data_IF_089170132380
#
_entry.id   IF_089170132380
#
_cell.length_a   1.000
_cell.length_b   1.000
_cell.length_c   1.000
_cell.angle_alpha   90.00
_cell.angle_beta   90.00
_cell.angle_gamma   90.00
#
_symmetry.space_group_name_H-M   'P 1'
#
loop_
_entity.id
_entity.type
_entity.pdbx_description
1 polymer ?
#
# COMPACT_ATOMS: atom_id res chain seq x y z
N UNK A 1 17.34 8.30 0.12
CA UNK A 1 17.80 6.73 -0.55
C UNK A 1 16.12 5.92 -0.83
N UNK A 2 16.15 4.99 -1.59
CA UNK A 2 15.06 4.27 -1.07
C UNK A 2 15.24 3.04 -1.19
N UNK A 3 14.42 2.32 -0.10
CA UNK A 3 14.56 0.90 0.52
C UNK A 3 13.51 0.07 -0.13
N UNK A 4 13.68 -0.85 -0.61
CA UNK A 4 12.81 -1.72 -1.66
C UNK A 4 12.78 -2.93 -0.83
N UNK A 5 11.99 -3.70 -0.60
CA UNK A 5 11.44 -5.08 -0.22
C UNK A 5 10.43 -6.26 -0.56
N UNK A 6 10.58 -7.00 -1.62
CA UNK A 6 9.46 -7.76 -2.30
C UNK A 6 9.16 -9.10 -1.37
N UNK A 7 7.49 -9.27 -1.36
CA UNK A 7 7.05 -9.80 -0.85
C UNK A 7 7.12 -10.93 -0.99
N UNK A 8 6.60 -12.55 -0.74
CA UNK A 8 6.44 -13.74 -0.94
C UNK A 8 5.92 -14.16 -2.00
N UNK A 9 6.69 -14.76 -3.28
CA UNK A 9 5.85 -15.27 -4.34
C UNK A 9 4.36 -15.78 -3.76
N UNK A 10 3.13 -15.46 -4.35
CA UNK A 10 1.98 -16.12 -4.03
C UNK A 10 1.11 -15.14 -3.81
N UNK A 11 1.44 -14.15 -3.14
CA UNK A 11 0.27 -12.85 -2.61
C UNK A 11 0.27 -12.08 -4.12
N UNK A 12 -1.02 -12.28 -4.65
CA UNK A 12 -2.09 -11.28 -5.70
C UNK A 12 -1.95 -9.85 -5.22
N UNK A 13 -1.51 -9.00 -4.81
CA UNK A 13 -2.19 -7.73 -5.14
C UNK A 13 -3.01 -7.21 -6.73
N UNK A 14 -4.29 -7.31 -6.05
CA UNK A 14 -4.97 -6.63 -7.68
C UNK A 14 -4.91 -5.15 -7.25
N UNK A 15 -4.49 -4.49 -6.11
CA UNK A 15 -4.76 -2.91 -6.37
C UNK A 15 -3.19 -2.52 -5.44
N UNK A 16 -2.80 -2.24 -6.16
CA UNK A 16 -1.84 -0.95 -5.39
C UNK A 16 -2.55 0.34 -4.28
N UNK A 17 -1.22 0.87 -3.04
CA UNK A 17 -1.80 1.82 -2.21
C UNK A 17 -0.35 2.01 -2.70
N UNK A 18 -0.37 3.45 -1.77
CA UNK A 18 0.66 4.55 -1.34
C UNK A 18 -0.14 5.76 -0.49
N UNK A 19 0.56 5.59 1.00
CA UNK A 19 0.68 6.37 2.02
C UNK A 19 1.43 7.68 1.79
N UNK A 20 1.06 8.80 2.37
CA UNK A 20 1.87 10.03 1.89
C UNK A 20 0.74 11.30 2.68
N UNK A 21 1.78 11.22 4.25
CA UNK A 21 1.24 12.55 5.19
C UNK A 21 -0.39 11.24 5.94
N UNK A 22 -1.67 11.94 5.78
CA UNK A 22 -2.72 11.77 6.30
C UNK A 22 -3.90 11.38 5.34
N UNK A 23 -3.25 10.95 3.98
CA UNK A 23 -3.37 10.56 2.81
C UNK A 23 -3.05 9.00 2.39
N UNK A 24 -3.85 8.50 2.01
CA UNK A 24 -3.83 7.20 1.21
C UNK A 24 -4.59 6.99 -0.33
N UNK A 25 -3.03 7.09 -1.25
CA UNK A 25 -4.02 6.68 -2.76
C UNK A 25 -4.11 5.39 -2.91
N UNK A 26 -5.26 4.57 -3.53
CA UNK A 26 -5.39 3.92 -4.02
C UNK A 26 -5.83 3.74 -5.41
N UNK A 27 -4.99 2.91 -6.36
CA UNK A 27 -4.69 3.17 -7.53
C UNK A 27 -5.29 0.98 -8.33
N UNK A 28 -6.37 0.94 -8.76
CA UNK A 28 -6.88 -0.37 -9.19
C UNK A 28 -5.94 -0.72 -10.65
N UNK A 29 -6.13 -1.57 -10.73
CA UNK A 29 -5.07 -2.25 -11.95
C UNK A 29 -5.55 -1.89 -13.10
N UNK A 30 -4.48 -1.53 -14.38
CA UNK A 30 -4.84 -1.08 -15.76
C UNK A 30 -5.91 -1.58 -16.22
N UNK A 31 -6.26 -2.79 -16.04
CA UNK A 31 -8.32 -3.29 -15.92
C UNK A 31 -9.40 -2.22 -15.47
N UNK A 32 -9.23 -2.04 -14.43
CA UNK A 32 -10.23 -1.32 -14.12
C UNK A 32 -10.51 0.52 -14.02
N UNK A 33 -9.18 0.70 -14.46
CA UNK A 33 -8.87 2.05 -14.48
C UNK A 33 -9.22 3.39 -13.65
N UNK A 34 -9.71 3.11 -12.39
CA UNK A 34 -9.86 3.96 -11.77
C UNK A 34 -8.73 4.15 -10.40
N UNK A 35 -8.84 5.19 -9.62
CA UNK A 35 -7.99 5.43 -8.35
C UNK A 35 -8.92 6.17 -7.50
N UNK A 36 -8.68 6.60 -6.32
CA UNK A 36 -9.58 7.16 -5.19
C UNK A 36 -8.31 7.50 -4.01
N UNK A 37 -8.46 8.50 -3.56
CA UNK A 37 -8.00 8.96 -2.49
C UNK A 37 -8.90 9.01 -1.02
N UNK A 38 -9.09 8.24 -0.02
CA UNK A 38 -9.17 8.83 1.41
C UNK A 38 -8.23 9.66 2.02
N UNK A 39 -8.58 10.95 2.56
CA UNK A 39 -8.03 11.64 3.59
C UNK A 39 -8.36 11.68 4.99
N UNK A 40 -7.47 11.23 5.95
CA UNK A 40 -8.18 10.46 7.27
C UNK A 40 -6.91 10.26 7.75
N UNK A 41 -6.64 10.89 8.68
CA UNK A 41 -5.03 10.61 9.63
C UNK A 41 -5.65 9.23 10.29
N UNK A 42 -6.92 8.64 11.19
CA UNK A 42 -6.77 7.12 11.68
C UNK A 42 -6.84 6.71 10.26
N UNK A 43 -7.23 6.57 9.22
CA UNK A 43 -7.13 5.74 8.42
C UNK A 43 -6.03 5.47 7.85
N UNK A 44 -5.01 6.51 7.44
CA UNK A 44 -3.97 6.37 6.94
C UNK A 44 -2.68 5.88 8.11
N UNK A 45 -3.12 6.34 9.41
CA UNK A 45 -2.25 5.37 10.47
C UNK A 45 -2.49 4.10 10.50
N UNK A 46 -4.33 3.39 10.45
CA UNK A 46 -4.49 1.94 9.80
C UNK A 46 -3.66 1.16 8.83
N UNK A 47 -3.86 2.12 7.42
CA UNK A 47 -2.91 1.59 6.45
C UNK A 47 -1.65 1.86 6.59
N UNK A 48 -1.04 2.31 7.84
CA UNK A 48 0.58 2.07 7.73
C UNK A 48 1.07 0.79 8.83
N UNK A 49 -0.24 0.71 9.42
CA UNK A 49 0.25 -0.79 10.24
C UNK A 49 0.13 -2.04 9.48
N UNK A 50 -0.86 -2.11 8.26
CA UNK A 50 -0.93 -3.11 7.34
C UNK A 50 0.23 -3.13 6.58
N UNK A 51 0.97 -2.31 6.10
CA UNK A 51 1.77 -1.78 5.44
C UNK A 51 3.09 -2.30 6.43
N UNK A 52 3.47 -2.01 7.70
CA UNK A 52 4.25 -2.05 8.51
C UNK A 52 4.81 -4.19 8.75
N UNK A 53 2.76 -4.56 8.76
CA UNK A 53 3.16 -6.13 8.98
C UNK A 53 3.48 -6.96 7.15
N UNK A 54 3.22 -6.22 6.38
CA UNK A 54 3.86 -6.50 5.31
C UNK A 54 4.85 -6.44 4.83
N UNK A 55 6.01 -5.05 5.42
CA UNK A 55 7.71 -5.07 4.92
C UNK A 55 8.31 -5.85 5.98
N UNK A 56 7.43 -5.87 6.95
CA UNK A 56 8.37 -7.03 8.44
C UNK A 56 8.22 -8.28 7.44
N UNK A 57 7.10 -9.07 7.10
CA UNK A 57 7.02 -10.21 6.37
C UNK A 57 7.98 -10.30 4.69
N UNK A 58 8.54 -9.38 4.32
CA UNK A 58 8.88 -9.08 3.00
C UNK A 58 10.69 -9.58 3.07
N UNK A 59 11.06 -9.61 2.10
CA UNK A 59 12.64 -10.01 2.06
C UNK A 59 13.48 -8.85 1.18
N UNK A 60 14.33 -8.49 1.67
CA UNK A 60 15.22 -7.21 0.97
C UNK A 60 15.74 -7.81 -0.44
#
# INVERSE_FOLDING_TARGET
LVERRYAKAGQAFRMSYSIYDDKVVFISSAKEAYGFVVQSKEFAELMLMQFELLWSNSKK
#
